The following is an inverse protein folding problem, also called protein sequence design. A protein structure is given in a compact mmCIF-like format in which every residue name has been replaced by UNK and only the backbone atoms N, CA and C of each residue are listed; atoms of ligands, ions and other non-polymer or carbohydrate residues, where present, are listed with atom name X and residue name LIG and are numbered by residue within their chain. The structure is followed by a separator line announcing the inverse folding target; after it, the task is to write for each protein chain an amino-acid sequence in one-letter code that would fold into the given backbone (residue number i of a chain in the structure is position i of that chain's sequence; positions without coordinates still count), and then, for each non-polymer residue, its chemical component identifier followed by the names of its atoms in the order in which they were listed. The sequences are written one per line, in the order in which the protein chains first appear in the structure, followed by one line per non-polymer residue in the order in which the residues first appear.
data_IF_288358966484
#
_entry.id   IF_288358966484
#
_cell.length_a   1.000
_cell.length_b   1.000
_cell.length_c   1.000
_cell.angle_alpha   90.00
_cell.angle_beta   90.00
_cell.angle_gamma   90.00
#
_symmetry.space_group_name_H-M   'P 1'
#
loop_
_entity.id
_entity.type
_entity.pdbx_description
1 polymer ?
#
# COMPACT_ATOMS: atom_id res chain seq x y z
N UNK A 1 8.00 -0.88 11.67
CA UNK A 1 6.95 -1.39 11.84
C UNK A 1 6.34 -0.69 12.82
N UNK A 2 6.75 0.28 13.69
CA UNK A 2 6.18 1.23 15.15
C UNK A 2 5.72 2.47 13.86
N UNK A 3 6.73 2.87 12.69
CA UNK A 3 6.14 4.20 12.01
C UNK A 3 5.41 3.83 10.80
N UNK A 4 5.35 2.75 10.77
CA UNK A 4 3.85 2.47 9.64
C UNK A 4 2.42 2.01 10.37
N UNK A 5 2.37 1.58 11.49
CA UNK A 5 0.79 1.81 12.54
C UNK A 5 0.95 3.41 12.70
N UNK A 6 1.99 3.78 13.25
CA UNK A 6 1.87 5.54 13.56
C UNK A 6 1.35 6.32 12.31
N UNK A 7 1.79 5.89 11.18
CA UNK A 7 1.88 6.87 10.01
C UNK A 7 0.54 6.33 9.69
N UNK A 8 -0.05 5.07 9.37
CA UNK A 8 -1.52 4.78 9.39
C UNK A 8 -2.76 5.46 10.17
N UNK A 9 -2.29 5.82 11.87
CA UNK A 9 -2.79 6.33 12.64
C UNK A 9 -2.91 7.74 12.43
N UNK A 10 -2.21 8.61 11.49
CA UNK A 10 -2.05 9.97 11.98
C UNK A 10 -3.28 10.61 10.18
N UNK A 11 -3.53 9.36 9.33
CA UNK A 11 -4.48 9.69 8.45
C UNK A 11 -5.88 9.75 9.04
N UNK A 12 -6.16 11.06 8.78
CA UNK A 12 -7.74 11.05 9.51
C UNK A 12 -8.24 10.18 8.67
N UNK A 13 -8.39 10.13 7.74
CA UNK A 13 -9.69 9.17 6.75
C UNK A 13 -9.35 7.37 7.00
N UNK A 14 -8.14 7.35 7.44
CA UNK A 14 -7.72 5.79 8.04
C UNK A 14 -8.64 5.59 9.25
N UNK A 15 -8.39 6.43 10.07
CA UNK A 15 -8.78 6.52 11.32
C UNK A 15 -10.74 6.22 11.48
N UNK A 16 -11.28 7.15 10.75
CA UNK A 16 -12.73 6.53 10.80
C UNK A 16 -13.25 5.41 10.09
N UNK A 17 -12.21 4.87 9.00
CA UNK A 17 -12.45 3.46 8.28
C UNK A 17 -12.10 2.45 9.83
N UNK A 18 -10.93 2.65 10.30
CA UNK A 18 -10.32 1.46 11.48
C UNK A 18 -10.66 1.41 12.69
N UNK A 19 -11.18 2.76 13.11
CA UNK A 19 -10.67 3.13 14.39
C UNK A 19 -9.59 3.17 15.16
N UNK A 20 -9.54 2.69 16.48
CA UNK A 20 -8.38 2.17 16.99
C UNK A 20 -7.86 1.14 16.31
N UNK A 21 -6.70 1.08 16.05
CA UNK A 21 -6.15 0.12 15.47
C UNK A 21 -4.89 0.16 16.27
N UNK A 22 -5.04 -1.39 17.17
CA UNK A 22 -3.45 -2.00 17.76
C UNK A 22 -2.53 -2.42 17.05
N UNK A 23 -1.30 -2.31 17.26
CA UNK A 23 0.11 -2.65 16.77
C UNK A 23 0.60 -4.02 16.63
N UNK A 24 0.56 -4.93 15.56
CA UNK A 24 1.36 -5.85 15.57
C UNK A 24 1.79 -6.52 16.52
N UNK A 25 1.07 -7.60 17.40
CA UNK A 25 1.49 -8.04 18.82
C UNK A 25 3.10 -9.38 18.36
N UNK A 26 3.87 -8.97 18.98
CA UNK A 26 5.11 -9.56 19.11
C UNK A 26 5.13 -11.39 18.47
N UNK A 27 3.98 -11.87 18.58
CA UNK A 27 4.21 -13.37 18.18
C UNK A 27 4.30 -13.65 16.81
N UNK A 28 3.28 -12.15 16.19
CA UNK A 28 2.77 -12.34 15.07
C UNK A 28 3.59 -11.71 14.07
N UNK A 29 4.64 -10.70 14.28
CA UNK A 29 6.12 -10.02 13.67
C UNK A 29 6.01 -10.47 12.38
N UNK A 30 6.75 -12.16 12.19
CA UNK A 30 7.28 -12.50 11.16
C UNK A 30 6.07 -13.04 10.08
N UNK A 31 5.46 -13.29 10.74
CA UNK A 31 4.15 -13.56 9.69
C UNK A 31 3.51 -12.77 9.33
N UNK A 32 3.42 -11.62 9.96
CA UNK A 32 2.85 -10.32 9.31
C UNK A 32 3.74 -9.97 8.40
N UNK A 33 5.15 -9.61 8.24
CA UNK A 33 6.23 -8.91 7.15
C UNK A 33 6.20 -10.25 6.16
N UNK A 34 5.81 -11.59 6.72
CA UNK A 34 5.47 -12.32 5.08
C UNK A 34 3.71 -12.10 4.67
N UNK A 35 3.06 -11.28 5.39
CA UNK A 35 1.85 -10.86 4.77
C UNK A 35 2.14 -9.84 3.74
N UNK A 36 2.77 -8.80 4.64
CA UNK A 36 3.40 -7.78 3.95
C UNK A 36 3.96 -8.11 2.06
N UNK A 37 4.73 -9.07 2.29
CA UNK A 37 5.93 -9.27 0.95
C UNK A 37 4.81 -9.82 -0.16
N UNK A 38 3.75 -10.73 0.51
CA UNK A 38 3.02 -11.46 -0.30
C UNK A 38 2.11 -10.32 -1.25
N UNK A 39 1.69 -9.54 -0.11
CA UNK A 39 0.75 -8.24 -1.11
C UNK A 39 1.33 -7.50 -1.93
N UNK A 40 2.89 -6.98 -1.95
CA UNK A 40 3.49 -6.74 -3.26
C UNK A 40 4.29 -7.83 -4.08
N UNK A 41 4.39 -8.63 -3.45
CA UNK A 41 4.67 -9.46 -4.52
C UNK A 41 3.47 -9.51 -5.57
N UNK A 42 2.32 -9.85 -5.19
CA UNK A 42 1.53 -10.13 -6.45
C UNK A 42 0.47 -8.89 -7.00
N UNK A 43 0.52 -7.99 -5.73
CA UNK A 43 -0.18 -7.06 -6.69
C UNK A 43 1.07 -5.86 -7.63
N UNK A 44 2.06 -5.91 -7.29
CA UNK A 44 3.28 -5.77 -8.47
C UNK A 44 2.94 -6.18 -9.68
N UNK A 45 2.71 -8.10 -9.49
CA UNK A 45 2.63 -8.36 -10.47
C UNK A 45 1.15 -8.05 -12.06
N UNK A 46 0.18 -7.97 -10.83
CA UNK A 46 -0.70 -7.46 -11.04
C UNK A 46 -0.54 -6.14 -11.70
N UNK A 47 0.20 -5.32 -11.57
CA UNK A 47 -0.23 -3.60 -12.25
C UNK A 47 0.71 -3.97 -14.02
N UNK A 48 1.61 -5.30 -13.45
CA UNK A 48 2.47 -5.34 -14.59
C UNK A 48 1.03 -6.25 -15.79
N UNK A 49 0.28 -6.44 -14.97
CA UNK A 49 -0.67 -7.20 -16.13
C UNK A 49 -0.53 -9.03 -16.17
N UNK A 50 -0.33 -9.24 -15.14
CA UNK A 50 0.11 -10.96 -14.78
C UNK A 50 -0.33 -11.36 -13.48
N UNK A 51 -1.26 -12.21 -14.25
CA UNK A 51 -2.07 -12.94 -12.65
C UNK A 51 -1.59 -14.16 -12.16
N UNK A 52 -0.50 -13.72 -11.40
CA UNK A 52 0.24 -14.84 -10.90
C UNK A 52 -0.18 -15.87 -9.54
N UNK A 53 -0.80 -17.35 -10.25
CA UNK A 53 -1.57 -18.24 -9.60
C UNK A 53 -0.77 -18.36 -8.21
N UNK A 54 0.58 -18.82 -8.16
CA UNK A 54 1.43 -18.74 -7.13
C UNK A 54 1.23 -18.10 -6.04
N UNK A 55 1.49 -16.86 -6.71
CA UNK A 55 1.97 -16.07 -5.65
C UNK A 55 0.09 -15.28 -4.92
N UNK A 56 -0.52 -15.40 -5.70
CA UNK A 56 -2.02 -15.60 -5.11
C UNK A 56 -2.65 -16.45 -4.32
N UNK A 57 -1.79 -18.04 -4.32
CA UNK A 57 -2.18 -18.89 -3.51
C UNK A 57 -1.28 -18.08 -1.74
N UNK A 58 -0.14 -17.85 -2.46
CA UNK A 58 0.76 -17.61 -1.13
C UNK A 58 0.39 -16.49 -0.61
N UNK A 59 -0.59 -15.74 -1.14
CA UNK A 59 -1.29 -14.39 -0.67
C UNK A 59 -2.61 -14.47 0.21
N UNK A 60 -3.28 -15.25 -0.13
CA UNK A 60 -4.71 -15.95 0.53
C UNK A 60 -3.78 -17.04 2.14
N UNK A 61 -3.33 -17.32 1.82
CA UNK A 61 -2.44 -18.17 2.66
C UNK A 61 -2.35 -17.47 4.06
N UNK A 62 -1.11 -16.29 3.35
CA UNK A 62 -0.84 -15.01 4.49
C UNK A 62 -2.01 -14.12 5.51
N UNK A 63 -2.94 -14.13 4.21
CA UNK A 63 -4.05 -13.73 4.65
C UNK A 63 -4.97 -14.39 6.16
N UNK A 64 -5.24 -15.43 5.53
CA UNK A 64 -5.61 -16.28 6.67
C UNK A 64 -5.02 -17.06 7.96
N UNK A 65 -3.83 -17.04 7.50
CA UNK A 65 -3.12 -17.06 9.00
C UNK A 65 -3.08 -15.86 9.99
N UNK A 66 -2.88 -14.56 9.26
CA UNK A 66 -3.37 -13.45 10.38
C UNK A 66 -4.69 -13.03 10.31
N UNK A 67 -5.63 -13.74 9.87
CA UNK A 67 -6.62 -13.47 10.83
C UNK A 67 -6.64 -14.26 11.61
N UNK A 68 -6.38 -15.89 11.34
CA UNK A 68 -6.48 -16.87 12.59
C UNK A 68 -5.59 -16.71 13.66
N UNK A 69 -4.45 -15.94 13.77
CA UNK A 69 -3.96 -15.92 14.87
C UNK A 69 -3.73 -14.12 15.52
N UNK A 70 -4.63 -13.31 14.63
CA UNK A 70 -4.85 -11.75 15.48
C UNK A 70 -6.15 -11.80 16.70
N UNK A 71 -5.48 -11.42 17.88
CA UNK A 71 -6.24 -11.78 18.66
C UNK A 71 -7.80 -10.63 18.60
N UNK A 72 -8.41 -9.92 17.88
CA UNK A 72 -9.04 -9.36 17.40
C UNK A 72 -8.93 -8.64 16.00
N UNK A 73 -10.60 -8.09 15.39
CA UNK A 73 -10.49 -7.66 14.40
C UNK A 73 -9.81 -6.11 14.49
N UNK A 74 -9.84 -5.63 15.44
CA UNK A 74 -8.94 -4.45 15.70
C UNK A 74 -7.46 -4.38 15.71
N UNK A 75 -6.70 -5.60 15.46
CA UNK A 75 -5.59 -5.69 15.34
C UNK A 75 -4.83 -5.15 14.04
N UNK A 76 -3.32 -4.28 13.76
CA UNK A 76 -3.35 -4.64 12.38
C UNK A 76 -2.94 -5.49 11.57
N UNK A 77 -2.85 -6.94 12.02
CA UNK A 77 -2.51 -7.87 11.58
C UNK A 77 -4.05 -8.29 11.00
N UNK A 78 -5.12 -8.56 11.73
CA UNK A 78 -6.73 -8.50 10.67
C UNK A 78 -6.89 -7.83 10.01
N UNK A 79 -6.72 -6.34 10.16
CA UNK A 79 -7.44 -4.73 9.52
C UNK A 79 -6.16 -4.92 7.39
N UNK A 80 -4.73 -5.54 7.88
CA UNK A 80 -4.13 -5.69 6.54
C UNK A 80 -4.55 -6.64 5.54
N UNK A 81 -5.24 -7.81 6.23
CA UNK A 81 -5.47 -8.84 5.81
C UNK A 81 -6.81 -8.95 4.85
N UNK A 82 -7.76 -7.98 5.66
CA UNK A 82 -9.01 -7.91 4.89
C UNK A 82 -8.67 -6.52 3.62
N UNK A 83 -7.83 -6.01 4.28
CA UNK A 83 -7.44 -4.96 3.38
C UNK A 83 -7.54 -5.18 1.92
N UNK A 84 -6.09 -6.45 1.82
CA UNK A 84 -5.73 -7.25 0.84
C UNK A 84 -6.50 -7.60 0.44
N UNK A 85 -7.41 -8.31 1.03
CA UNK A 85 -8.43 -8.99 -0.08
C UNK A 85 -9.93 -8.17 -0.52
N UNK A 86 -9.93 -7.07 -0.02
CA UNK A 86 -10.67 -6.12 -0.60
C UNK A 86 -9.78 -5.75 -1.57
N UNK A 87 -8.80 -5.48 -1.76
CA UNK A 87 -7.89 -5.06 -2.96
C UNK A 87 -8.03 -5.85 -3.80
N UNK A 88 -8.35 -7.21 -3.85
CA UNK A 88 -8.72 -8.25 -4.97
C UNK A 88 -9.72 -7.73 -5.61
N UNK A 89 -10.67 -7.37 -5.54
CA UNK A 89 -11.80 -6.49 -6.27
C UNK A 89 -11.29 -5.11 -7.10
N UNK A 90 -10.10 -4.65 -6.71
CA UNK A 90 -9.80 -3.50 -6.71
C UNK A 90 -8.69 -3.23 -7.48
N UNK A 91 -8.56 -4.48 -8.24
CA UNK A 91 -7.09 -3.88 -8.61
C UNK A 91 -7.11 -3.18 -10.14
N UNK A 92 -7.88 -3.36 -11.12
CA UNK A 92 -8.01 -2.09 -11.89
C UNK A 92 -7.53 -0.49 -11.74
N UNK A 93 -7.38 -0.64 -10.28
CA UNK A 93 -7.53 1.16 -9.85
C UNK A 93 -6.06 0.75 -9.43
N UNK A 94 -4.93 -0.33 -9.24
CA UNK A 94 -3.70 -0.29 -8.57
C UNK A 94 -3.15 0.20 -9.50
N UNK A 95 -1.83 1.11 -8.70
CA UNK A 95 -0.92 1.72 -9.66
C UNK A 95 0.56 1.77 -8.89
N UNK A 96 1.56 1.99 -9.79
CA UNK A 96 2.88 2.06 -9.25
C UNK A 96 3.13 3.50 -8.92
N UNK A 97 3.66 4.43 -7.87
CA UNK A 97 4.05 5.54 -7.89
C UNK A 97 5.03 6.21 -9.21
N UNK A 98 5.17 7.26 -9.84
CA UNK A 98 5.99 7.15 -10.70
C UNK A 98 7.43 8.10 -10.56
N UNK A 99 7.26 8.09 -9.29
CA UNK A 99 8.23 9.35 -8.40
C UNK A 99 8.93 8.09 -7.23
N UNK A 100 8.08 7.38 -6.33
CA UNK A 100 8.47 6.62 -5.10
C UNK A 100 8.61 5.14 -5.12
N UNK A 101 7.84 4.94 -6.17
CA UNK A 101 7.86 3.24 -6.74
C UNK A 101 6.68 2.09 -5.76
N UNK A 102 5.88 3.25 -5.01
CA UNK A 102 5.05 2.50 -4.07
C UNK A 102 3.73 2.11 -4.91
N UNK A 103 3.37 1.26 -4.49
CA UNK A 103 1.62 0.77 -4.73
C UNK A 103 1.27 1.33 -4.65
N UNK A 104 -0.24 1.98 -4.91
CA UNK A 104 -1.44 2.81 -4.34
C UNK A 104 -2.78 2.65 -5.03
N UNK A 105 -3.96 3.18 -4.71
CA UNK A 105 -5.13 2.87 -5.57
C UNK A 105 -5.28 4.00 -5.80
N UNK A 106 -6.14 4.02 -7.18
CA UNK A 106 -6.27 5.51 -7.67
C UNK A 106 -7.97 5.24 -7.28
N UNK A 107 -8.14 6.14 -6.16
CA UNK A 107 -10.22 6.10 -6.40
C UNK A 107 -10.05 7.57 -6.73
N UNK A 108 -9.44 8.22 -7.82
CA UNK A 108 -9.81 9.49 -8.04
C UNK A 108 -11.00 8.96 -9.58
N UNK A 109 -11.87 10.46 -9.48
CA UNK A 109 -13.21 9.75 -10.39
C UNK A 109 -12.67 9.73 -11.92
N UNK A 110 -11.37 10.31 -12.06
CA UNK A 110 -10.73 9.59 -14.17
C UNK A 110 -10.05 8.51 -14.06
N UNK A 111 -9.48 8.19 -12.76
CA UNK A 111 -8.35 7.57 -12.65
C UNK A 111 -7.07 8.37 -13.19
N UNK A 112 -6.92 8.93 -13.03
CA UNK A 112 -6.01 9.66 -13.38
C UNK A 112 -4.70 10.28 -12.61
N UNK A 113 -4.85 9.67 -11.20
CA UNK A 113 -3.18 9.95 -10.08
C UNK A 113 -2.55 8.95 -11.21
N UNK A 114 -1.21 9.85 -10.89
CA UNK A 114 -0.04 9.49 -11.03
C UNK A 114 1.24 9.14 -9.98
N UNK A 115 0.86 9.66 -9.24
CA UNK A 115 1.60 9.77 -7.88
C UNK A 115 0.90 9.04 -6.54
N UNK A 116 1.59 8.49 -5.82
CA UNK A 116 1.00 8.05 -4.20
C UNK A 116 0.41 9.59 -4.15
N UNK A 117 1.27 10.08 -3.68
CA UNK A 117 0.79 11.56 -3.00
C UNK A 117 1.30 12.64 -3.90
N UNK A 118 -0.40 13.65 -3.84
CA UNK A 118 0.42 15.03 -5.09
C UNK A 118 1.18 16.20 -3.94
N UNK A 119 1.17 16.05 -2.91
CA UNK A 119 1.40 16.83 -1.97
C UNK A 119 2.94 16.79 -1.91
N UNK A 120 3.53 15.53 -1.81
CA UNK A 120 4.79 15.06 -1.69
C UNK A 120 5.50 14.42 -2.74
N UNK A 121 5.41 13.75 -3.74
CA UNK A 121 5.36 13.42 -4.74
C UNK A 121 5.26 14.01 -5.73
N UNK A 122 4.17 14.29 -5.94
CA UNK A 122 3.86 14.93 -7.54
C UNK A 122 4.80 16.48 -7.26
N UNK A 123 4.70 17.23 -6.30
CA UNK A 123 5.58 18.62 -5.86
C UNK A 123 7.03 17.75 -6.52
N UNK A 124 7.22 17.19 -5.50
CA UNK A 124 8.90 16.57 -5.93
C UNK A 124 9.21 16.67 -7.62
N UNK A 125 8.41 16.43 -8.18
CA UNK A 125 8.86 15.98 -10.16
C UNK A 125 8.53 17.07 -10.26
N UNK A 126 7.31 17.94 -9.83
CA UNK A 126 7.42 19.44 -10.48
C UNK A 126 8.54 20.09 -10.70
N UNK A 127 9.34 20.48 -9.32
CA UNK A 127 10.19 20.87 -8.61
C UNK A 127 11.48 20.26 -9.27
N UNK A 128 11.41 19.04 -9.84
CA UNK A 128 12.53 18.69 -10.57
C UNK A 128 12.82 18.86 -11.83
N UNK A 129 11.38 19.02 -12.51
CA UNK A 129 11.25 19.34 -14.10
C UNK A 129 11.60 20.85 -14.16
N UNK A 130 11.43 21.69 -12.80
CA UNK A 130 11.29 23.44 -13.18
C UNK A 130 13.17 23.50 -13.06
N UNK A 131 13.58 22.63 -12.30
CA UNK A 131 14.70 22.82 -11.70
C UNK A 131 16.07 22.27 -13.15
N UNK A 132 15.37 21.80 -13.69
CA UNK A 132 16.14 21.05 -14.80
C UNK A 132 16.20 21.93 -15.90
N UNK A 133 14.84 22.28 -16.14
CA UNK A 133 14.49 23.18 -17.13
C UNK A 133 15.32 24.86 -17.13
N UNK A 134 15.42 25.24 -15.35
CA UNK A 134 16.34 26.56 -15.55
C UNK A 134 17.82 26.16 -15.27
N UNK A 135 18.31 25.01 -15.27
CA UNK A 135 19.58 24.91 -15.61
C UNK A 135 19.94 24.48 -17.05
N UNK A 136 19.07 23.85 -17.95
CA UNK A 136 19.25 24.17 -19.33
C UNK A 136 19.40 25.52 -20.28
N UNK A 137 18.73 26.06 -19.66
CA UNK A 137 18.36 27.43 -19.83
C UNK A 137 19.14 28.65 -19.45
N UNK A 138 20.40 27.82 -18.94
CA UNK A 138 21.11 28.76 -18.68
C UNK A 138 22.90 28.36 -19.37
N UNK A 139 23.26 29.67 -19.62
CA UNK A 139 24.34 29.72 -20.65
C UNK A 139 25.62 28.96 -20.09
#
# INVERSE_FOLDING_TARGET
MQAFSAAAAEFSAERALFGEIKPVAEPNRNDFLALREAIDAYFRRRVEGHDDRVLLANLLQACARMLKQSASEATLEAATARSALRLLAETDRLKVCGNCGWLFVDRSRNRSRTWCDMAVCGNRVKANRHYRRKKEAMP
#
